data_IF_871417970816
#
_entry.id   IF_871417970816
#
_cell.length_a   1.000
_cell.length_b   1.000
_cell.length_c   1.000
_cell.angle_alpha   90.00
_cell.angle_beta   90.00
_cell.angle_gamma   90.00
#
_symmetry.space_group_name_H-M   'P 1'
#
loop_
_entity.id
_entity.type
_entity.pdbx_description
1 polymer ?
#
# COMPACT_ATOMS: atom_id res chain seq x y z
N UNK A 1 29.32 9.83 -6.86
CA UNK A 1 28.37 10.43 -7.12
C UNK A 1 27.84 8.52 -6.02
N UNK A 2 26.93 8.73 -4.59
CA UNK A 2 26.10 7.33 -4.93
C UNK A 2 24.49 7.81 -4.74
N UNK A 3 24.14 7.15 -6.37
CA UNK A 3 22.85 6.80 -6.21
C UNK A 3 21.85 6.49 -5.75
N UNK A 4 22.17 5.88 -4.71
CA UNK A 4 21.41 5.48 -3.92
C UNK A 4 21.03 6.19 -2.49
N UNK A 5 22.12 7.20 -2.45
CA UNK A 5 22.01 8.14 -1.41
C UNK A 5 21.06 9.47 -2.04
N UNK A 6 21.09 9.83 -3.34
CA UNK A 6 20.30 10.37 -3.86
C UNK A 6 18.58 10.13 -3.85
N UNK A 7 18.81 8.91 -4.24
CA UNK A 7 17.51 8.14 -3.97
C UNK A 7 16.86 8.73 -2.78
N UNK A 8 17.35 7.76 -1.78
CA UNK A 8 17.19 8.03 -0.81
C UNK A 8 16.96 9.62 0.30
N UNK A 9 17.49 10.20 0.02
CA UNK A 9 17.46 11.95 -0.13
C UNK A 9 15.83 12.74 -0.90
N UNK A 10 15.81 11.94 -2.03
CA UNK A 10 14.73 12.83 -2.72
C UNK A 10 13.70 12.08 -2.37
N UNK A 11 13.54 10.62 -1.85
CA UNK A 11 12.10 9.87 -1.18
C UNK A 11 11.87 10.45 -0.33
N UNK A 12 12.70 11.22 1.05
CA UNK A 12 12.64 11.39 1.70
C UNK A 12 11.89 12.82 2.06
N UNK A 13 12.22 13.70 0.73
CA UNK A 13 11.78 15.10 0.26
C UNK A 13 10.39 15.16 -0.04
N UNK A 14 9.97 14.16 -1.27
CA UNK A 14 8.60 13.87 -1.42
C UNK A 14 7.60 13.18 -0.57
N UNK A 15 8.28 12.29 0.11
CA UNK A 15 7.04 12.28 1.70
C UNK A 15 6.81 13.26 2.63
N UNK A 16 8.02 14.28 2.89
CA UNK A 16 7.88 14.95 3.71
C UNK A 16 6.91 16.30 3.05
N UNK A 17 7.17 16.85 1.85
CA UNK A 17 6.45 16.90 1.08
C UNK A 17 4.85 16.56 1.15
N UNK A 18 4.38 15.14 0.71
CA UNK A 18 3.47 14.87 0.60
C UNK A 18 2.56 14.90 2.47
N UNK A 19 3.10 15.02 3.12
CA UNK A 19 3.07 15.58 4.66
C UNK A 19 2.57 16.17 4.56
N UNK A 20 3.42 17.27 4.71
CA UNK A 20 2.71 18.61 5.10
C UNK A 20 1.34 19.30 3.79
N UNK A 21 1.57 18.37 2.82
CA UNK A 21 0.15 18.83 2.03
C UNK A 21 -0.88 17.99 2.50
N UNK A 22 -0.89 17.25 3.35
CA UNK A 22 -2.33 16.74 4.26
C UNK A 22 -2.34 15.09 3.30
N UNK A 23 -1.17 14.66 2.12
CA UNK A 23 -1.73 13.66 1.47
C UNK A 23 -2.18 12.15 2.35
N UNK A 24 -1.30 12.22 3.79
CA UNK A 24 -1.97 11.10 4.36
C UNK A 24 -2.80 10.84 4.97
N UNK A 25 -3.40 12.09 5.20
CA UNK A 25 -4.83 12.16 5.90
C UNK A 25 -5.94 12.10 4.37
N UNK A 26 -5.79 12.72 3.99
CA UNK A 26 -6.87 12.17 2.40
C UNK A 26 -6.72 10.79 2.58
N UNK A 27 -5.45 10.18 2.32
CA UNK A 27 -5.10 8.80 1.56
C UNK A 27 -4.79 8.29 2.84
N UNK A 28 -5.64 7.32 3.76
CA UNK A 28 -5.76 7.06 4.89
C UNK A 28 -5.53 5.12 4.77
N UNK A 29 -5.77 5.04 3.64
CA UNK A 29 -4.87 3.51 3.16
C UNK A 29 -3.19 3.33 2.85
N UNK A 30 -2.53 4.34 2.64
CA UNK A 30 -1.33 4.59 2.19
C UNK A 30 -0.21 5.04 3.38
N UNK A 31 0.44 4.36 3.83
CA UNK A 31 1.42 4.46 4.74
C UNK A 31 2.64 5.44 4.34
N UNK A 32 3.27 6.37 5.15
CA UNK A 32 4.55 6.66 5.13
C UNK A 32 5.72 5.84 4.88
N UNK A 33 5.86 5.06 5.38
CA UNK A 33 7.03 4.10 5.50
C UNK A 33 6.77 3.23 3.97
N UNK A 34 5.96 2.68 3.62
CA UNK A 34 5.71 1.36 2.36
C UNK A 34 5.58 2.58 1.21
N UNK A 35 5.27 3.69 1.20
CA UNK A 35 5.03 4.29 0.02
C UNK A 35 7.06 4.90 -0.09
N UNK A 36 7.31 5.46 0.90
CA UNK A 36 8.87 5.61 0.23
C UNK A 36 9.68 4.65 0.16
N UNK A 37 9.86 3.40 0.61
CA UNK A 37 10.02 2.42 0.42
C UNK A 37 10.19 1.99 -1.27
N UNK A 38 8.60 1.96 -1.68
CA UNK A 38 7.95 2.23 -2.89
C UNK A 38 8.55 2.97 -3.91
N UNK A 39 8.74 4.00 -3.26
CA UNK A 39 9.10 5.03 -3.95
C UNK A 39 10.97 5.22 -4.68
N UNK A 40 11.29 4.17 -3.50
CA UNK A 40 12.91 3.88 -4.03
C UNK A 40 13.26 3.20 -5.04
N UNK A 41 12.44 1.71 -4.49
CA UNK A 41 12.27 0.86 -5.78
C UNK A 41 11.96 1.43 -7.31
N UNK A 42 11.04 2.39 -7.75
CA UNK A 42 10.53 2.60 -8.85
C UNK A 42 11.34 3.50 -9.21
N UNK A 43 12.06 4.57 -8.40
CA UNK A 43 13.00 5.30 -8.84
C UNK A 43 14.78 4.36 -9.35
N UNK A 44 15.09 3.47 -8.66
CA UNK A 44 16.14 2.44 -9.16
C UNK A 44 15.28 1.95 -10.20
N UNK A 45 14.77 1.59 -10.11
CA UNK A 45 14.42 0.43 -11.39
C UNK A 45 14.27 1.28 -13.34
N UNK A 46 14.40 3.09 -12.62
CA UNK A 46 13.66 3.60 -13.77
C UNK A 46 15.06 4.22 -14.01
N UNK A 47 15.94 4.32 -13.13
CA UNK A 47 17.33 4.74 -12.92
C UNK A 47 18.42 3.28 -13.83
N UNK A 48 18.08 2.09 -13.58
CA UNK A 48 18.93 1.32 -14.77
C UNK A 48 17.94 1.33 -15.66
N UNK A 49 16.72 1.61 -16.03
CA UNK A 49 16.58 1.73 -17.37
C UNK A 49 16.68 2.79 -18.17
N UNK A 50 16.31 3.91 -18.30
CA UNK A 50 16.28 5.33 -18.61
C UNK A 50 17.08 6.23 -17.66
N UNK A 51 18.39 5.77 -17.28
CA UNK A 51 19.65 6.15 -15.95
C UNK A 51 19.21 8.08 -16.09
N UNK A 52 17.35 7.78 -15.46
CA UNK A 52 16.79 9.02 -14.71
C UNK A 52 16.00 8.23 -13.81
N UNK A 53 16.56 9.03 -12.45
CA UNK A 53 15.66 8.49 -11.03
C UNK A 53 14.39 8.91 -10.67
N UNK A 54 13.58 10.48 -11.63
CA UNK A 54 12.91 11.56 -11.55
C UNK A 54 11.65 10.92 -12.13
N UNK A 55 10.46 10.18 -11.21
CA UNK A 55 9.54 9.59 -11.45
C UNK A 55 8.47 10.62 -12.32
N UNK A 56 7.70 10.66 -13.21
CA UNK A 56 6.60 11.84 -13.80
C UNK A 56 5.48 11.40 -12.65
N UNK A 57 4.49 12.41 -12.93
CA UNK A 57 3.40 12.18 -12.32
C UNK A 57 2.47 10.94 -12.52
N UNK A 58 2.39 10.27 -13.55
CA UNK A 58 1.78 9.57 -13.85
C UNK A 58 2.61 8.02 -13.57
N UNK A 59 3.91 7.84 -13.18
CA UNK A 59 4.97 6.55 -12.49
C UNK A 59 4.45 7.14 -10.93
N UNK A 60 4.21 8.12 -10.41
CA UNK A 60 4.41 8.52 -8.87
C UNK A 60 2.71 7.77 -8.65
N UNK A 61 1.86 8.27 -9.23
CA UNK A 61 0.12 7.68 -9.60
C UNK A 61 0.49 5.71 -9.59
N UNK A 62 1.00 5.64 -10.28
CA UNK A 62 1.14 4.21 -10.14
C UNK A 62 1.28 3.44 -8.60
N UNK A 63 2.55 4.01 -8.31
CA UNK A 63 3.06 4.02 -6.87
C UNK A 63 2.27 3.78 -6.26
N UNK A 64 1.78 4.91 -6.32
CA UNK A 64 0.59 5.11 -5.01
C UNK A 64 -0.65 4.34 -5.11
N UNK A 65 -1.12 3.96 -6.23
CA UNK A 65 -2.01 3.13 -6.49
C UNK A 65 -1.64 1.50 -5.90
N UNK A 66 -0.13 1.08 -6.42
CA UNK A 66 0.46 -0.19 -5.67
C UNK A 66 0.11 -0.61 -4.28
N UNK A 67 0.83 0.45 -4.26
CA UNK A 67 1.14 0.84 -2.46
C UNK A 67 -0.38 0.40 -1.88
N UNK A 68 -1.53 1.38 -2.23
CA UNK A 68 -3.02 1.45 -1.55
C UNK A 68 -3.58 0.19 -1.80
N UNK A 69 -3.41 -0.87 -3.01
CA UNK A 69 -4.11 -2.16 -3.70
C UNK A 69 -3.36 -3.20 -2.59
N UNK A 70 -2.01 -2.91 -1.99
CA UNK A 70 -1.05 -3.96 -1.48
C UNK A 70 -1.61 -4.15 0.23
N UNK A 71 -2.04 -2.84 0.63
CA UNK A 71 -2.46 -2.49 1.99
C UNK A 71 -3.96 -3.07 2.09
N UNK A 72 -4.95 -2.90 1.08
CA UNK A 72 -6.30 -3.33 0.93
C UNK A 72 -6.25 -5.08 0.79
N UNK A 73 -5.18 -5.29 0.07
CA UNK A 73 -5.20 -6.80 0.13
C UNK A 73 -4.84 -7.44 1.20
N UNK A 74 -3.85 -6.52 2.03
CA UNK A 74 -3.45 -7.67 2.72
C UNK A 74 -4.82 -7.30 4.25
N UNK A 75 -5.33 -6.20 4.27
CA UNK A 75 -6.80 -6.18 4.96
C UNK A 75 -7.47 -7.36 5.18
N UNK A 76 -7.70 -7.13 3.71
CA UNK A 76 -8.78 -8.86 2.85
C UNK A 76 -8.30 -9.82 3.66
N UNK A 77 -7.00 -10.21 3.47
CA UNK A 77 -6.68 -11.48 3.45
C UNK A 77 -5.92 -11.60 4.95
N UNK A 78 -6.47 -11.20 5.59
CA UNK A 78 -6.75 -10.66 7.47
C UNK A 78 -7.84 -11.23 7.75
N UNK A 79 -8.99 -10.53 7.04
CA UNK A 79 -10.20 -10.72 7.56
C UNK A 79 -10.59 -12.17 6.86
N UNK A 80 -10.14 -12.55 6.17
CA UNK A 80 -10.46 -14.12 5.44
C UNK A 80 -9.81 -15.02 6.39
N UNK A 81 -8.35 -14.86 6.70
CA UNK A 81 -8.07 -16.05 8.08
C UNK A 81 -8.43 -15.75 9.27
N UNK A 82 -9.29 -14.62 9.74
CA UNK A 82 -9.57 -14.90 10.87
C UNK A 82 -11.13 -15.01 10.85
N UNK A 83 -11.12 -15.54 9.89
CA UNK A 83 -13.31 -16.20 9.11
C UNK A 83 -14.23 -15.19 9.40
N UNK A 84 -13.58 -13.51 9.15
CA UNK A 84 -15.18 -12.58 9.15
C UNK A 84 -15.55 -12.28 8.01
N UNK A 85 -14.49 -12.99 6.40
CA UNK A 85 -14.86 -12.57 5.08
C UNK A 85 -14.91 -14.14 4.70
N UNK A 86 -15.88 -14.51 3.89
CA UNK A 86 -15.78 -16.05 3.06
C UNK A 86 -15.14 -15.06 1.43
N UNK A 87 -14.31 -16.33 0.75
CA UNK A 87 -13.59 -15.82 0.00
C UNK A 87 -14.47 -17.12 -1.41
N UNK A 88 -14.52 -16.60 -2.34
CA UNK A 88 -15.34 -17.61 -3.15
C UNK A 88 -14.59 -17.42 -4.81
N UNK A 89 -14.64 -18.46 -5.95
CA UNK A 89 -14.30 -17.96 -7.12
C UNK A 89 -15.69 -18.33 -7.99
N UNK A 90 -16.20 -17.13 -9.27
CA UNK A 90 -16.94 -17.56 -9.37
C UNK A 90 -16.89 -18.41 -11.26
N UNK A 91 -17.63 -18.36 -11.80
CA UNK A 91 -17.27 -19.18 -13.23
C UNK A 91 -16.30 -18.16 -14.02
N UNK A 92 -16.23 -16.93 -14.15
CA UNK A 92 -15.15 -15.71 -14.68
C UNK A 92 -13.61 -15.93 -13.93
N UNK A 93 -13.48 -16.40 -12.87
CA UNK A 93 -12.70 -16.61 -12.19
C UNK A 93 -12.07 -14.78 -11.47
N UNK A 94 -13.22 -14.51 -11.37
CA UNK A 94 -13.23 -13.41 -10.47
C UNK A 94 -13.27 -13.62 -8.90
N UNK A 95 -12.66 -13.12 -7.84
CA UNK A 95 -12.85 -13.50 -6.89
C UNK A 95 -13.84 -12.63 -5.80
N UNK A 96 -14.63 -13.25 -5.29
CA UNK A 96 -15.81 -12.44 -4.29
C UNK A 96 -15.65 -12.79 -2.62
N UNK A 97 -16.07 -11.88 -2.40
CA UNK A 97 -15.61 -11.56 -0.90
C UNK A 97 -17.44 -11.25 -0.59
N UNK A 98 -17.51 -12.31 0.69
CA UNK A 98 -18.86 -12.30 1.30
C UNK A 98 -18.66 -12.02 3.21
N UNK A 99 -19.52 -11.21 3.49
CA UNK A 99 -19.25 -11.35 5.26
C UNK A 99 -20.04 -13.05 5.69
N UNK A 100 -19.41 -13.49 6.18
CA UNK A 100 -19.78 -14.45 7.50
C UNK A 100 -20.46 -13.96 8.35
N UNK A 101 -21.64 -14.62 8.56
CA UNK A 101 -22.81 -14.30 8.96
C UNK A 101 -22.21 -14.96 10.45
N UNK A 102 -22.22 -16.13 10.81
CA UNK A 102 -21.43 -16.49 11.95
C UNK A 102 -19.99 -15.97 12.57
N UNK A 103 -19.31 -15.00 11.93
CA UNK A 103 -18.15 -14.88 12.76
C UNK A 103 -18.72 -13.85 13.91
N UNK A 104 -17.99 -13.76 15.05
CA UNK A 104 -18.32 -13.27 16.56
C UNK A 104 -17.82 -11.91 16.53
N UNK A 105 -17.92 -10.75 15.94
CA UNK A 105 -17.05 -9.50 16.19
C UNK A 105 -17.01 -8.98 17.54
N UNK A 106 -17.55 -9.51 18.67
CA UNK A 106 -17.26 -9.27 19.91
C UNK A 106 -16.23 -9.84 20.72
N UNK A 107 -16.33 -11.33 20.17
CA UNK A 107 -15.07 -11.99 20.50
C UNK A 107 -13.94 -11.82 20.38
N UNK A 108 -13.85 -11.03 18.95
CA UNK A 108 -12.33 -10.75 18.35
C UNK A 108 -12.11 -9.42 18.90
N UNK A 109 -12.90 -8.49 19.49
CA UNK A 109 -12.59 -7.04 19.81
C UNK A 109 -11.99 -7.30 21.71
N UNK A 110 -12.73 -8.28 22.15
CA UNK A 110 -12.17 -8.76 23.94
C UNK A 110 -10.85 -8.90 23.47
N UNK A 111 -10.24 -10.04 22.40
CA UNK A 111 -8.35 -9.87 22.11
C UNK A 111 -8.04 -8.42 22.07
N UNK A 112 -8.75 -8.15 21.49
CA UNK A 112 -8.01 -6.67 21.49
C UNK A 112 -7.66 -5.96 22.28
N UNK A 113 -8.12 -5.53 23.43
CA UNK A 113 -8.32 -5.30 24.83
C UNK A 113 -7.46 -5.89 25.97
N UNK A 114 -6.96 -6.69 25.72
CA UNK A 114 -5.69 -7.13 26.19
C UNK A 114 -4.01 -6.84 26.22
#
# INVERSE_FOLDING_TARGET
MDILNEIMEISTEMVNSLEEDGFFEEHQFIDRIPLKRALQIAMQRKWEQEDDMLLTDKEFLEVCQNVSNTGIGKTIEDLVDKGALNMSVNADGEILYSANKDFQFDKYEDEDEI
#
